data_IF_030773659740
#
_entry.id   IF_030773659740
#
_cell.length_a   1.000
_cell.length_b   1.000
_cell.length_c   1.000
_cell.angle_alpha   90.00
_cell.angle_beta   90.00
_cell.angle_gamma   90.00
#
_symmetry.space_group_name_H-M   'P 1'
#
loop_
_entity.id
_entity.type
_entity.pdbx_description
1 polymer ?
#
# COMPACT_ATOMS: atom_id res chain seq x y z
N UNK A 1 -8.73 5.55 -10.53
CA UNK A 1 -6.95 5.92 -10.13
C UNK A 1 -6.02 4.97 -11.43
N UNK A 2 -6.18 5.81 -12.30
CA UNK A 2 -5.21 5.21 -13.57
C UNK A 2 -4.58 6.68 -14.32
N UNK A 3 -3.23 5.95 -14.93
CA UNK A 3 -2.81 6.72 -15.43
C UNK A 3 -3.89 7.90 -16.86
N UNK A 4 -3.17 8.55 -16.82
CA UNK A 4 -3.60 9.65 -18.22
C UNK A 4 -3.61 8.62 -19.85
N UNK A 5 -4.62 8.70 -20.33
CA UNK A 5 -4.74 7.70 -21.94
C UNK A 5 -3.09 7.59 -22.42
N UNK A 6 -2.94 9.12 -22.26
CA UNK A 6 -1.13 9.10 -23.29
C UNK A 6 0.13 8.57 -22.72
N UNK A 7 -0.26 8.23 -21.28
CA UNK A 7 0.85 7.73 -19.98
C UNK A 7 0.05 6.42 -20.36
N UNK A 8 -0.59 5.64 -20.57
CA UNK A 8 -1.02 4.28 -21.22
C UNK A 8 -0.46 3.77 -22.27
N UNK A 9 -0.85 4.48 -23.43
CA UNK A 9 -0.32 4.22 -24.77
C UNK A 9 1.14 4.06 -24.68
N UNK A 10 1.74 5.35 -24.33
CA UNK A 10 3.46 5.24 -24.05
C UNK A 10 3.53 3.44 -23.22
N UNK A 11 3.41 3.19 -22.12
CA UNK A 11 3.53 1.96 -21.83
C UNK A 11 2.99 1.37 -22.55
N UNK A 12 2.48 0.85 -23.08
CA UNK A 12 1.86 -0.67 -23.97
C UNK A 12 2.78 -0.38 -25.53
N UNK A 13 2.95 0.74 -25.98
CA UNK A 13 4.09 0.73 -26.91
C UNK A 13 5.43 0.26 -26.31
N UNK A 14 6.12 0.66 -25.19
CA UNK A 14 7.30 -0.06 -24.81
C UNK A 14 7.29 -0.98 -24.05
N UNK A 15 5.87 -1.60 -23.59
CA UNK A 15 6.07 -3.37 -23.49
C UNK A 15 6.06 -3.75 -24.64
N UNK A 16 4.94 -3.69 -25.25
CA UNK A 16 5.01 -4.52 -26.38
C UNK A 16 6.35 -4.51 -27.60
N UNK A 17 7.01 -3.52 -27.65
CA UNK A 17 8.37 -3.62 -28.33
C UNK A 17 9.43 -4.63 -27.71
N UNK A 18 9.21 -4.19 -26.53
CA UNK A 18 10.10 -5.15 -25.31
C UNK A 18 9.74 -6.36 -25.81
N UNK A 19 8.18 -6.98 -25.63
CA UNK A 19 8.01 -8.19 -25.39
C UNK A 19 8.14 -9.15 -26.65
N UNK A 20 8.02 -7.97 -27.98
CA UNK A 20 8.07 -8.69 -29.40
C UNK A 20 9.50 -8.92 -29.56
N UNK A 21 10.76 -8.31 -28.64
CA UNK A 21 11.95 -8.10 -29.07
C UNK A 21 12.24 -10.30 -28.31
N UNK A 22 12.22 -9.87 -26.90
CA UNK A 22 12.16 -10.93 -25.96
C UNK A 22 11.31 -12.45 -27.07
N UNK A 23 10.84 -12.29 -27.92
CA UNK A 23 9.63 -13.45 -28.21
C UNK A 23 10.69 -13.71 -29.62
N UNK A 24 11.44 -12.76 -30.09
CA UNK A 24 12.64 -12.91 -31.50
C UNK A 24 13.49 -13.66 -30.53
N UNK A 25 14.63 -13.02 -29.55
CA UNK A 25 15.37 -13.72 -28.89
C UNK A 25 15.35 -14.99 -28.46
N UNK A 26 14.29 -15.62 -28.08
CA UNK A 26 13.47 -16.77 -27.71
C UNK A 26 12.98 -17.67 -28.40
N UNK A 27 12.66 -17.17 -29.40
CA UNK A 27 11.85 -18.30 -30.26
C UNK A 27 10.49 -18.93 -30.06
N UNK A 28 9.94 -18.20 -28.81
CA UNK A 28 8.73 -18.49 -28.03
C UNK A 28 7.62 -18.95 -28.79
N UNK A 29 7.18 -17.69 -29.74
CA UNK A 29 5.93 -17.60 -30.67
C UNK A 29 6.40 -17.62 -32.15
N UNK A 30 6.61 -18.61 -32.61
CA UNK A 30 7.99 -18.75 -33.94
C UNK A 30 6.75 -17.92 -35.47
N UNK A 31 5.48 -17.58 -34.88
CA UNK A 31 4.57 -17.53 -36.30
C UNK A 31 4.29 -15.97 -36.24
N UNK A 32 5.19 -14.99 -35.32
CA UNK A 32 5.00 -13.97 -35.13
C UNK A 32 6.23 -13.29 -35.76
N UNK A 33 6.19 -12.48 -36.96
CA UNK A 33 6.89 -11.74 -37.68
C UNK A 33 7.08 -10.11 -37.13
N UNK A 34 5.71 -9.52 -36.55
CA UNK A 34 5.74 -7.92 -36.49
C UNK A 34 5.03 -7.53 -35.22
N UNK A 35 5.27 -6.57 -34.50
CA UNK A 35 4.82 -6.00 -33.21
C UNK A 35 3.40 -6.00 -33.23
N UNK A 36 2.65 -5.69 -34.55
CA UNK A 36 1.23 -5.75 -34.60
C UNK A 36 0.27 -6.96 -34.68
N UNK A 37 1.52 -8.01 -35.13
CA UNK A 37 0.81 -9.18 -35.02
C UNK A 37 0.63 -9.64 -33.33
N UNK A 38 2.13 -9.53 -33.00
CA UNK A 38 2.21 -9.53 -31.02
C UNK A 38 0.88 -9.17 -30.43
N UNK A 39 0.79 -7.68 -31.12
CA UNK A 39 -0.17 -6.56 -30.66
C UNK A 39 -1.78 -7.46 -30.42
N UNK A 40 -1.86 -8.43 -31.20
CA UNK A 40 -2.82 -8.47 -31.82
C UNK A 40 -3.46 -9.93 -30.94
N UNK A 41 -2.31 -10.26 -30.24
CA UNK A 41 -2.34 -11.78 -29.97
C UNK A 41 -3.06 -12.31 -28.56
N UNK A 42 -3.53 -12.99 -28.30
CA UNK A 42 -4.36 -13.30 -26.85
C UNK A 42 -3.47 -13.41 -25.96
N UNK A 43 -4.27 -12.70 -24.19
CA UNK A 43 -3.26 -12.41 -22.81
C UNK A 43 -2.68 -13.60 -22.95
N UNK A 44 -3.20 -15.09 -22.67
CA UNK A 44 -2.36 -16.10 -22.54
C UNK A 44 -1.29 -16.41 -23.11
N UNK A 45 -1.04 -16.13 -24.28
CA UNK A 45 0.01 -16.42 -25.58
C UNK A 45 0.78 -15.34 -25.11
N UNK A 46 0.85 -13.98 -24.76
CA UNK A 46 1.60 -13.36 -24.48
C UNK A 46 1.82 -13.22 -22.77
N UNK A 47 1.14 -14.12 -21.82
CA UNK A 47 1.78 -14.66 -20.96
C UNK A 47 3.01 -15.35 -20.89
N UNK A 48 3.17 -16.56 -21.94
CA UNK A 48 4.35 -16.76 -22.24
C UNK A 48 5.66 -16.06 -21.95
N UNK A 49 5.61 -14.74 -23.06
CA UNK A 49 7.19 -14.41 -23.77
C UNK A 49 6.70 -13.24 -22.62
N UNK A 50 6.03 -12.76 -21.75
CA UNK A 50 6.01 -11.86 -20.40
C UNK A 50 7.20 -12.39 -19.50
N UNK A 51 6.43 -13.70 -19.30
CA UNK A 51 6.84 -14.99 -17.68
C UNK A 51 8.76 -14.79 -18.44
N UNK A 52 9.04 -14.91 -19.63
CA UNK A 52 10.27 -15.68 -19.77
C UNK A 52 11.43 -13.81 -20.08
N UNK A 53 10.51 -12.53 -20.27
CA UNK A 53 11.12 -11.35 -20.04
C UNK A 53 11.09 -11.35 -18.51
N UNK A 54 10.47 -11.40 -17.25
CA UNK A 54 10.69 -11.37 -16.14
C UNK A 54 11.57 -12.61 -15.38
N UNK A 55 12.04 -13.66 -16.30
CA UNK A 55 12.72 -14.71 -15.65
C UNK A 55 14.34 -14.34 -16.05
N UNK A 56 14.34 -13.57 -17.12
CA UNK A 56 15.27 -13.24 -17.79
C UNK A 56 15.39 -11.47 -18.03
N UNK A 57 15.92 -10.67 -16.40
CA UNK A 57 16.22 -9.52 -16.66
C UNK A 57 17.33 -8.61 -17.66
N UNK A 58 18.29 -9.69 -17.81
CA UNK A 58 19.98 -8.74 -18.79
C UNK A 58 18.83 -8.60 -20.20
N UNK A 59 17.46 -9.04 -20.66
CA UNK A 59 16.80 -8.83 -21.51
C UNK A 59 16.46 -7.55 -21.80
N UNK A 60 16.06 -6.96 -20.38
CA UNK A 60 15.70 -5.12 -20.37
C UNK A 60 16.93 -4.46 -20.66
N UNK A 61 18.16 -4.75 -20.42
CA UNK A 61 19.07 -3.87 -20.47
C UNK A 61 19.62 -4.13 -21.67
N UNK A 62 19.62 -5.45 -22.70
CA UNK A 62 19.86 -5.83 -24.08
C UNK A 62 19.05 -4.88 -25.02
N UNK A 63 17.75 -4.61 -24.79
CA UNK A 63 16.50 -3.93 -25.76
C UNK A 63 16.95 -2.67 -26.21
N UNK A 64 16.99 -1.68 -24.84
CA UNK A 64 17.82 -0.02 -24.90
C UNK A 64 19.20 -0.31 -25.46
N UNK A 65 20.12 -1.56 -25.90
CA UNK A 65 21.06 -1.29 -26.01
C UNK A 65 21.38 -1.37 -27.95
N UNK A 66 20.77 -2.20 -27.94
CA UNK A 66 20.13 -2.76 -29.70
C UNK A 66 19.25 -1.43 -30.34
N UNK A 67 18.47 -1.08 -29.37
CA UNK A 67 17.46 -0.09 -29.76
C UNK A 67 16.62 -0.36 -31.39
N UNK A 68 15.95 -2.08 -31.36
CA UNK A 68 15.54 -1.93 -32.84
C UNK A 68 14.42 -0.95 -33.29
N UNK A 69 14.00 -0.38 -32.23
CA UNK A 69 12.17 0.33 -32.78
C UNK A 69 12.97 1.56 -32.97
N UNK A 70 13.88 2.24 -32.88
CA UNK A 70 14.20 3.20 -32.60
C UNK A 70 13.86 4.23 -31.73
N UNK A 71 13.72 4.15 -30.90
CA UNK A 71 13.01 4.74 -29.33
C UNK A 71 14.15 5.86 -28.89
N UNK A 72 13.48 6.85 -28.25
CA UNK A 72 13.85 8.27 -27.84
C UNK A 72 14.71 7.21 -26.63
N UNK A 73 15.51 8.74 -26.05
CA UNK A 73 16.27 8.55 -24.98
C UNK A 73 15.54 8.38 -23.76
N UNK A 74 14.48 9.39 -23.66
CA UNK A 74 13.34 8.95 -22.14
C UNK A 74 13.03 7.72 -22.64
N UNK A 75 12.48 7.68 -23.73
CA UNK A 75 11.58 6.16 -23.85
C UNK A 75 12.73 4.72 -23.34
N UNK A 76 13.77 4.89 -23.97
CA UNK A 76 14.65 3.77 -23.21
C UNK A 76 15.13 3.77 -21.84
N UNK A 77 15.38 5.08 -21.33
CA UNK A 77 15.20 5.37 -20.10
C UNK A 77 14.32 4.66 -19.23
N UNK A 78 12.78 4.83 -19.36
CA UNK A 78 11.87 4.24 -19.04
C UNK A 78 11.88 2.60 -18.70
N UNK A 79 12.53 2.20 -20.35
CA UNK A 79 12.57 0.74 -20.12
C UNK A 79 13.67 -0.03 -19.14
N UNK A 80 14.66 0.86 -19.18
CA UNK A 80 15.96 0.50 -18.49
C UNK A 80 15.68 0.33 -16.85
N UNK A 81 14.47 1.63 -16.53
CA UNK A 81 14.23 1.75 -15.34
C UNK A 81 13.42 -0.03 -14.59
N UNK A 82 12.59 -0.68 -15.98
CA UNK A 82 11.80 -1.47 -15.35
C UNK A 82 12.63 -2.75 -14.63
N UNK A 83 14.04 -2.87 -15.28
CA UNK A 83 14.90 -3.70 -13.76
C UNK A 83 14.43 -3.56 -12.89
N UNK A 84 14.25 -2.64 -12.05
CA UNK A 84 13.68 -2.10 -10.87
C UNK A 84 12.73 -2.76 -10.22
N UNK A 85 11.87 -3.28 -11.31
CA UNK A 85 10.16 -4.22 -10.85
C UNK A 85 10.45 -5.25 -9.57
N UNK A 86 8.94 -5.39 -9.14
CA UNK A 86 8.86 -6.13 -8.07
C UNK A 86 7.62 -7.19 -8.44
N UNK A 87 8.20 -8.52 -8.85
CA UNK A 87 7.32 -9.88 -8.73
C UNK A 87 6.99 -10.50 -7.44
N UNK A 88 6.06 -10.95 -7.49
CA UNK A 88 5.73 -11.81 -6.87
C UNK A 88 3.87 -11.76 -6.30
N UNK A 89 3.44 -12.15 -5.24
CA UNK A 89 2.41 -12.35 -4.86
C UNK A 89 1.52 -11.45 -3.90
N UNK A 90 0.66 -10.25 -4.11
CA UNK A 90 0.09 -9.41 -3.70
C UNK A 90 -1.43 -9.46 -3.18
N UNK A 91 -1.64 -8.62 -2.17
CA UNK A 91 -2.92 -8.65 -1.73
C UNK A 91 -3.54 -6.69 -1.91
N UNK A 92 -4.46 -6.67 -3.37
CA UNK A 92 -5.02 -5.37 -3.54
C UNK A 92 -5.90 -5.48 -2.20
N UNK A 93 -5.69 -4.28 -1.18
CA UNK A 93 -6.56 -4.39 -0.10
C UNK A 93 -7.52 -3.34 -0.20
N UNK A 94 -6.98 -2.15 -0.88
CA UNK A 94 -8.26 -1.01 -0.93
C UNK A 94 -7.80 -0.28 -2.07
N UNK A 95 -9.49 0.18 -2.39
CA UNK A 95 -9.03 1.42 -3.88
C UNK A 95 -8.47 2.66 -2.98
N UNK A 96 -7.78 3.81 -3.14
CA UNK A 96 -8.03 5.38 -2.76
C UNK A 96 -7.89 5.71 -3.90
N UNK A 97 -8.13 7.43 -3.52
CA UNK A 97 -8.49 8.43 -4.85
C UNK A 97 -7.36 8.37 -5.66
N UNK A 98 -6.19 8.34 -5.22
CA UNK A 98 -4.98 8.43 -6.03
C UNK A 98 -4.21 7.28 -6.31
N UNK A 99 -4.10 6.13 -5.86
CA UNK A 99 -3.34 4.79 -6.21
C UNK A 99 -4.60 3.78 -5.50
N UNK A 100 -4.09 2.63 -5.86
CA UNK A 100 -4.74 1.48 -5.07
C UNK A 100 -3.10 0.90 -4.26
N UNK A 101 -3.94 -0.25 -3.12
CA UNK A 101 -3.18 -0.64 -2.38
C UNK A 101 -2.96 -2.38 -2.33
N UNK A 102 -1.57 -2.41 -2.81
CA UNK A 102 -0.85 -3.86 -2.86
C UNK A 102 -0.32 -3.78 -1.50
N UNK A 103 -0.44 -4.98 -0.81
CA UNK A 103 0.25 -5.19 0.08
C UNK A 103 1.22 -7.12 -0.02
N UNK A 104 2.60 -6.44 -0.26
CA UNK A 104 3.11 -7.79 -0.40
C UNK A 104 3.01 -9.14 0.51
N UNK A 105 2.76 -10.07 -0.06
CA UNK A 105 2.36 -11.92 0.86
C UNK A 105 4.11 -12.36 1.51
N UNK A 106 4.81 -11.59 0.72
CA UNK A 106 6.29 -12.22 1.42
C UNK A 106 6.56 -11.21 2.35
N UNK A 107 6.96 -9.68 2.41
CA UNK A 107 7.47 -8.93 3.27
C UNK A 107 6.51 -7.68 4.07
N UNK A 108 5.50 -8.48 3.73
CA UNK A 108 4.45 -6.94 4.19
C UNK A 108 4.47 -5.47 3.81
N UNK A 109 5.21 -5.26 2.34
CA UNK A 109 5.18 -3.74 2.69
C UNK A 109 4.40 -3.65 1.13
N UNK A 110 3.77 -2.54 1.43
CA UNK A 110 3.00 -1.47 0.92
C UNK A 110 2.75 -0.59 0.12
N UNK A 111 2.64 -0.87 -1.23
CA UNK A 111 2.89 -0.53 -2.08
C UNK A 111 1.21 0.08 -2.86
N UNK A 112 1.79 1.89 -3.68
CA UNK A 112 0.62 2.52 -3.98
C UNK A 112 0.37 2.33 -5.18
N UNK A 113 0.01 1.46 -5.99
CA UNK A 113 -0.30 1.02 -7.72
C UNK A 113 -1.16 1.58 -8.50
N UNK A 114 -1.12 2.15 -9.77
CA UNK A 114 -1.83 2.78 -10.59
C UNK A 114 -2.53 1.55 -11.74
N UNK A 115 -3.59 2.11 -11.84
CA UNK A 115 -4.23 0.98 -12.77
C UNK A 115 -3.37 1.91 -14.55
N UNK A 116 -3.97 0.86 -15.74
CA UNK A 116 -3.65 1.39 -16.71
C UNK A 116 -4.31 2.03 -17.87
N UNK A 117 -5.46 1.45 -18.73
CA UNK A 117 -6.59 2.03 -19.29
C UNK A 117 -7.97 1.86 -19.01
N UNK A 118 -7.94 0.72 -18.17
CA UNK A 118 -9.14 0.43 -16.91
C UNK A 118 -8.35 0.76 -15.51
N UNK A 119 -9.53 0.75 -14.90
CA UNK A 119 -9.75 1.04 -13.48
C UNK A 119 -9.19 -0.59 -13.24
N UNK A 120 -8.06 -0.84 -11.73
CA UNK A 120 -8.08 -2.41 -11.15
C UNK A 120 -9.30 -2.66 -11.31
N UNK A 121 -10.51 -2.21 -10.25
CA UNK A 121 -11.88 -2.61 -10.24
C UNK A 121 -12.42 -3.13 -11.25
N UNK A 122 -12.45 -2.53 -12.57
CA UNK A 122 -12.99 -3.28 -14.08
C UNK A 122 -11.88 -4.03 -14.40
N UNK A 123 -10.93 -4.22 -13.77
CA UNK A 123 -9.92 -5.40 -14.50
C UNK A 123 -9.87 -6.45 -13.98
N UNK A 124 -10.18 -6.56 -12.26
CA UNK A 124 -10.77 -7.40 -11.62
C UNK A 124 -12.14 -7.78 -11.27
N UNK A 125 -13.09 -7.45 -12.36
CA UNK A 125 -14.40 -7.37 -12.38
C UNK A 125 -15.11 -7.14 -11.42
N UNK A 126 -15.24 -6.25 -10.12
CA UNK A 126 -15.81 -5.96 -9.30
C UNK A 126 -15.95 -6.91 -8.16
N UNK A 127 -14.58 -7.90 -8.26
CA UNK A 127 -14.47 -8.56 -7.21
C UNK A 127 -14.01 -8.17 -5.96
N UNK A 128 -14.85 -8.58 -4.57
CA UNK A 128 -14.91 -7.77 -3.32
C UNK A 128 -13.58 -8.23 -2.75
N UNK A 129 -12.97 -6.73 -2.09
CA UNK A 129 -11.77 -7.13 -1.64
C UNK A 129 -11.44 -7.77 -0.16
N UNK A 130 -10.17 -8.50 0.16
CA UNK A 130 -9.06 -8.23 -0.67
C UNK A 130 -9.03 -9.22 -1.48
N UNK A 131 -8.43 -8.67 -2.57
CA UNK A 131 -8.28 -10.22 -3.75
C UNK A 131 -6.09 -10.61 -3.73
N UNK A 132 -6.28 -11.50 -3.80
CA UNK A 132 -4.76 -12.29 -3.99
C UNK A 132 -4.66 -12.20 -5.43
N UNK A 133 -3.52 -11.52 -5.31
CA UNK A 133 -3.10 -11.64 -7.37
C UNK A 133 -1.66 -12.29 -7.21
N UNK A 134 -0.93 -12.73 -8.39
CA UNK A 134 0.32 -12.50 -8.84
C UNK A 134 0.24 -11.28 -9.66
N UNK A 135 1.29 -10.62 -9.52
CA UNK A 135 1.64 -9.60 -10.58
C UNK A 135 3.07 -8.97 -10.30
N UNK A 136 3.23 -8.27 -11.14
CA UNK A 136 4.72 -7.55 -11.48
C UNK A 136 4.51 -5.60 -11.32
N UNK A 137 4.99 -5.42 -10.58
CA UNK A 137 5.20 -3.71 -9.99
C UNK A 137 6.43 -3.02 -10.67
N UNK A 138 5.82 -2.21 -11.86
CA UNK A 138 6.98 -1.84 -12.29
C UNK A 138 6.80 0.02 -12.04
N UNK A 139 8.22 0.53 -12.10
CA UNK A 139 8.70 1.99 -11.81
C UNK A 139 7.89 2.59 -13.42
N UNK A 140 7.50 3.86 -13.13
CA UNK A 140 6.59 4.26 -14.59
C UNK A 140 6.73 5.83 -13.96
N UNK A 141 7.30 6.71 -14.87
CA UNK A 141 7.39 8.41 -14.22
C UNK A 141 7.14 9.14 -13.32
N UNK A 142 7.84 8.22 -12.21
CA UNK A 142 8.08 8.57 -10.35
C UNK A 142 6.84 8.07 -10.05
N UNK A 143 6.22 6.48 -10.50
CA UNK A 143 5.01 5.94 -10.32
C UNK A 143 4.91 4.91 -10.04
N UNK A 144 4.29 3.54 -9.35
CA UNK A 144 4.29 2.15 -9.18
C UNK A 144 3.00 2.03 -10.26
N UNK A 145 3.19 0.99 -11.27
CA UNK A 145 2.39 0.54 -12.04
C UNK A 145 2.45 -1.10 -11.98
N UNK A 146 1.16 -1.97 -12.28
CA UNK A 146 1.39 -3.07 -12.89
C UNK A 146 1.95 -2.86 -14.29
N UNK A 147 2.30 -4.38 -14.86
CA UNK A 147 2.73 -4.57 -16.25
C UNK A 147 2.02 -4.98 -17.36
N UNK A 148 0.51 -4.85 -16.77
CA UNK A 148 -0.96 -4.81 -17.35
C UNK A 148 -1.32 -6.51 -17.77
N UNK A 149 -0.75 -7.45 -16.96
CA UNK A 149 -1.40 -8.72 -16.39
C UNK A 149 -1.41 -8.61 -14.92
N UNK A 150 -2.41 -9.44 -14.16
CA UNK A 150 -2.70 -9.89 -13.19
C UNK A 150 -3.36 -11.32 -12.74
N UNK A 151 -2.73 -12.24 -12.55
CA UNK A 151 -3.02 -13.72 -12.06
C UNK A 151 -3.78 -13.72 -10.84
N UNK A 152 -5.50 -13.55 -10.96
CA UNK A 152 -6.11 -13.55 -9.71
C UNK A 152 -5.93 -15.22 -9.10
N UNK A 153 -6.31 -14.94 -7.80
CA UNK A 153 -6.24 -16.36 -7.01
C UNK A 153 -7.44 -16.53 -7.10
N UNK A 154 -8.26 -17.62 -6.48
CA UNK A 154 -10.50 -17.98 -6.37
C UNK A 154 -10.12 -18.34 -4.78
N UNK A 155 -9.75 -17.53 -4.62
CA UNK A 155 -9.99 -17.30 -2.49
C UNK A 155 -10.38 -16.58 -1.82
N UNK A 156 -11.28 -16.43 -0.58
CA UNK A 156 -11.42 -15.63 -0.23
C UNK A 156 -11.23 -15.57 1.27
N UNK A 157 -11.02 -14.07 1.62
CA UNK A 157 -10.30 -14.13 3.24
C UNK A 157 -10.70 -13.92 4.30
N UNK A 158 -11.09 -14.73 5.40
CA UNK A 158 -12.19 -14.77 6.44
C UNK A 158 -11.15 -13.42 7.55
N UNK A 159 -11.83 -13.31 8.63
CA UNK A 159 -12.07 -12.25 9.25
C UNK A 159 -10.53 -11.88 9.94
N UNK A 160 -9.84 -13.03 10.50
CA UNK A 160 -8.50 -12.84 11.14
C UNK A 160 -7.53 -12.18 9.71
N UNK A 161 -7.38 -12.88 8.50
CA UNK A 161 -6.23 -12.38 7.44
C UNK A 161 -6.98 -10.90 7.12
N UNK A 162 -8.30 -10.30 7.40
CA UNK A 162 -8.64 -8.93 6.72
C UNK A 162 -8.21 -8.25 8.16
N UNK A 163 -8.00 -8.57 9.21
CA UNK A 163 -7.58 -7.48 10.24
C UNK A 163 -6.18 -7.22 10.23
N UNK A 164 -5.57 -8.54 9.61
CA UNK A 164 -3.93 -8.51 9.75
C UNK A 164 -3.04 -7.42 8.39
N UNK A 165 -3.86 -7.72 7.55
CA UNK A 165 -3.91 -6.43 6.33
C UNK A 165 -4.26 -5.11 6.52
N UNK A 166 -5.61 -5.38 7.38
CA UNK A 166 -5.90 -3.48 7.74
C UNK A 166 -4.52 -3.61 9.14
N UNK A 167 -3.91 -3.57 9.83
CA UNK A 167 -3.21 -3.78 11.02
C UNK A 167 -1.86 -3.01 9.82
N UNK A 168 -1.40 -4.01 8.90
CA UNK A 168 0.02 -3.81 7.80
C UNK A 168 -0.07 -2.40 6.92
N UNK A 169 -1.51 -2.31 6.04
CA UNK A 169 -1.71 -1.05 5.45
C UNK A 169 -1.77 0.23 6.96
N UNK A 170 -2.90 0.26 8.27
CA UNK A 170 -2.55 1.22 8.75
C UNK A 170 -0.92 1.85 9.49
N UNK A 171 -0.06 0.69 9.44
CA UNK A 171 1.28 0.56 10.47
C UNK A 171 1.98 1.36 9.08
N UNK A 172 1.68 1.32 8.18
CA UNK A 172 2.45 1.56 6.94
C UNK A 172 1.85 3.21 6.21
N UNK A 173 0.47 3.39 6.54
CA UNK A 173 -0.14 4.67 6.51
C UNK A 173 0.41 5.14 7.73
N UNK A 174 0.55 4.95 9.04
CA UNK A 174 0.91 5.76 10.24
C UNK A 174 2.54 6.54 9.81
N UNK A 175 3.38 5.07 9.74
CA UNK A 175 4.48 5.70 9.47
C UNK A 175 5.29 6.30 8.29
N UNK A 176 4.49 6.30 7.40
CA UNK A 176 4.84 7.34 6.00
C UNK A 176 5.35 5.89 5.24
N UNK A 177 5.45 4.88 5.14
CA UNK A 177 5.90 3.77 4.68
C UNK A 177 5.00 3.09 3.20
N UNK A 178 4.35 3.64 2.92
CA UNK A 178 3.73 3.39 1.55
C UNK A 178 4.92 3.75 0.53
N UNK A 179 4.72 2.56 -0.12
CA UNK A 179 5.95 3.08 -0.89
C UNK A 179 5.36 3.32 -2.53
N UNK A 180 5.23 4.72 -3.16
CA UNK A 180 4.60 5.38 -4.12
C UNK A 180 5.44 5.27 -5.36
N UNK A 181 6.85 5.05 -5.22
CA UNK A 181 8.06 5.25 -6.54
C UNK A 181 8.95 3.94 -6.27
N UNK A 182 9.17 3.32 -7.39
CA UNK A 182 10.29 2.22 -7.31
C UNK A 182 11.64 3.17 -8.09
N UNK A 183 11.35 4.35 -7.98
CA UNK A 183 12.74 4.96 -8.95
C UNK A 183 12.70 5.94 -7.49
N UNK A 184 13.83 5.17 -6.68
CA UNK A 184 14.39 6.40 -5.46
C UNK A 184 15.32 7.66 -5.31
N UNK A 185 15.16 8.00 -6.83
CA UNK A 185 15.92 9.32 -7.43
C UNK A 185 14.62 10.30 -6.69
N UNK A 186 13.63 9.62 -7.41
CA UNK A 186 12.51 10.51 -7.72
C UNK A 186 11.20 10.45 -6.05
N UNK A 187 12.09 9.46 -5.29
CA UNK A 187 11.57 9.53 -4.04
C UNK A 187 11.90 11.03 -3.41
N UNK A 188 10.35 11.83 -3.01
CA UNK A 188 10.56 13.11 -2.13
C UNK A 188 11.43 12.32 -1.14
N UNK A 189 12.13 12.84 -0.73
CA UNK A 189 13.00 12.57 1.06
C UNK A 189 11.74 12.27 1.77
N UNK A 190 11.07 11.40 2.42
CA UNK A 190 9.85 11.69 2.99
C UNK A 190 10.25 13.14 4.16
N UNK A 191 9.32 13.84 3.64
CA UNK A 191 9.18 15.25 4.27
C UNK A 191 8.53 14.86 5.44
N UNK A 192 9.30 14.83 6.34
CA UNK A 192 9.27 14.56 7.67
C UNK A 192 8.31 15.55 7.86
N UNK A 193 6.96 15.32 8.26
CA UNK A 193 5.90 16.23 7.99
C UNK A 193 6.02 17.29 9.07
N UNK A 194 6.98 18.25 8.75
CA UNK A 194 7.06 19.39 9.83
C UNK A 194 5.75 19.03 10.94
N UNK A 195 5.93 18.24 11.66
CA UNK A 195 4.76 18.22 12.46
C UNK A 195 4.40 19.51 12.84
N UNK A 196 3.08 19.85 12.43
CA UNK A 196 2.62 21.31 11.74
C UNK A 196 2.57 21.66 13.60
N UNK A 197 3.49 22.64 14.11
CA UNK A 197 3.59 23.04 15.04
C UNK A 197 1.89 23.12 16.10
N UNK A 198 1.33 21.37 16.50
CA UNK A 198 0.00 21.84 16.25
C UNK A 198 -0.62 22.56 17.45
N UNK A 199 -1.56 23.14 17.34
CA UNK A 199 -2.19 24.17 18.51
C UNK A 199 -1.66 23.71 20.02
N UNK A 200 -0.68 24.08 20.79
CA UNK A 200 -0.15 23.70 22.12
C UNK A 200 -1.33 23.18 22.97
N UNK A 201 -1.99 21.99 23.05
CA UNK A 201 -2.54 21.39 23.38
C UNK A 201 -2.00 21.05 24.95
N UNK A 202 -0.74 21.25 25.37
CA UNK A 202 -0.39 20.67 26.99
C UNK A 202 -0.96 21.71 27.99
N UNK A 203 -1.41 23.31 27.94
CA UNK A 203 -2.22 23.65 28.89
C UNK A 203 -3.22 23.54 29.03
N UNK A 204 -4.32 23.16 28.13
CA UNK A 204 -5.42 22.94 27.93
C UNK A 204 -5.50 21.55 28.30
N UNK A 205 -4.91 20.45 28.39
CA UNK A 205 -4.91 19.08 29.14
C UNK A 205 -4.35 19.05 30.42
N UNK A 206 -3.35 19.59 30.54
CA UNK A 206 -2.90 19.93 31.92
C UNK A 206 -4.29 20.79 32.98
N UNK A 207 -4.68 21.35 32.50
CA UNK A 207 -5.75 22.00 33.11
C UNK A 207 -7.05 20.59 33.31
N UNK A 208 -7.35 20.22 32.43
CA UNK A 208 -8.45 19.14 32.15
C UNK A 208 -8.26 17.99 33.06
N UNK A 209 -6.98 17.48 33.18
CA UNK A 209 -6.51 16.67 34.13
C UNK A 209 -6.11 16.85 35.43
N UNK A 210 -5.80 18.92 36.00
CA UNK A 210 -6.62 18.74 37.47
C UNK A 210 -7.34 18.80 37.58
N UNK A 211 -8.43 19.15 36.90
CA UNK A 211 -10.33 19.34 37.17
C UNK A 211 -10.43 17.72 37.19
N UNK A 212 -9.99 16.79 36.24
CA UNK A 212 -10.60 15.54 36.48
C UNK A 212 -9.88 15.02 37.29
N UNK A 213 -8.80 15.00 37.93
CA UNK A 213 -8.36 14.49 39.19
C UNK A 213 -9.04 15.13 40.54
N UNK A 214 -10.21 16.42 40.39
CA UNK A 214 -10.95 16.45 41.51
C UNK A 214 -12.15 15.87 41.52
N UNK A 215 -12.30 15.02 40.51
CA UNK A 215 -13.91 14.29 40.11
C UNK A 215 -13.76 12.94 41.23
N UNK A 216 -14.18 12.79 41.83
CA UNK A 216 -14.28 11.50 42.46
C UNK A 216 -15.57 11.19 43.29
N UNK A 217 -15.61 10.20 43.92
CA UNK A 217 -16.90 9.71 44.45
C UNK A 217 -18.66 9.13 44.10
N UNK A 218 -18.93 9.29 44.60
CA UNK A 218 -20.40 8.86 44.14
C UNK A 218 -21.03 7.37 43.74
N UNK A 219 -21.89 6.76 43.67
CA UNK A 219 -22.22 5.69 43.37
C UNK A 219 -21.07 4.68 42.59
N UNK A 220 -21.49 3.62 42.89
CA UNK A 220 -20.54 2.47 42.36
C UNK A 220 -20.45 2.72 40.67
N UNK A 221 -21.48 2.95 39.82
CA UNK A 221 -20.96 3.17 38.45
C UNK A 221 -20.48 4.13 38.29
N UNK A 222 -20.75 5.90 38.82
CA UNK A 222 -20.12 6.75 38.52
C UNK A 222 -19.10 7.13 38.71
N UNK A 223 -18.29 6.63 40.08
CA UNK A 223 -16.86 6.15 40.75
C UNK A 223 -16.16 5.76 39.73
N UNK A 224 -16.75 4.77 39.00
CA UNK A 224 -16.10 3.72 37.73
C UNK A 224 -15.80 4.31 36.69
N UNK A 225 -17.01 4.89 36.27
CA UNK A 225 -16.76 5.84 35.42
C UNK A 225 -15.96 7.28 35.34
N UNK A 226 -15.49 8.22 36.58
CA UNK A 226 -15.09 8.92 36.84
C UNK A 226 -13.05 8.47 36.86
N UNK A 227 -13.20 6.96 37.26
CA UNK A 227 -11.95 6.28 37.45
C UNK A 227 -11.73 6.51 35.76
N UNK A 228 -12.03 5.78 34.74
CA UNK A 228 -11.76 5.62 33.36
C UNK A 228 -11.37 6.82 33.18
N UNK A 229 -12.51 8.03 33.22
CA UNK A 229 -12.24 9.62 33.03
C UNK A 229 -10.96 9.98 33.06
N UNK A 230 -10.25 9.94 34.46
CA UNK A 230 -8.93 9.84 34.75
C UNK A 230 -8.04 9.19 34.40
N UNK A 231 -8.26 8.03 34.47
CA UNK A 231 -7.33 7.55 32.73
C UNK A 231 -6.79 7.79 31.46
N UNK A 232 -8.14 8.25 31.48
CA UNK A 232 -8.07 8.97 30.12
C UNK A 232 -7.01 9.89 29.81
N UNK A 233 -7.55 10.83 30.63
CA UNK A 233 -6.80 12.61 30.72
C UNK A 233 -5.75 12.10 31.12
N UNK A 234 -5.44 11.19 32.16
CA UNK A 234 -3.43 10.86 32.43
C UNK A 234 -2.70 10.47 30.85
N UNK A 235 -3.55 9.36 30.19
CA UNK A 235 -2.92 9.23 29.15
C UNK A 235 -2.74 10.18 28.02
N UNK A 236 -3.49 11.14 27.95
CA UNK A 236 -3.85 12.31 26.92
C UNK A 236 -2.42 13.17 27.17
N UNK A 237 -2.89 13.28 28.39
CA UNK A 237 -1.30 13.89 29.31
C UNK A 237 -0.05 13.61 28.76
N UNK A 238 -0.07 12.36 28.86
CA UNK A 238 1.46 11.84 28.45
C UNK A 238 1.85 11.82 26.91
N UNK A 239 0.86 11.66 26.67
CA UNK A 239 0.98 11.76 24.75
C UNK A 239 0.91 13.27 24.02
N UNK A 240 0.45 14.19 24.64
CA UNK A 240 0.91 16.09 24.72
C UNK A 240 2.18 15.74 24.84
N UNK A 241 2.70 15.78 26.16
CA UNK A 241 4.14 16.07 26.74
C UNK A 241 5.25 15.27 25.71
N UNK A 242 5.05 13.85 25.85
CA UNK A 242 5.78 12.61 25.33
C UNK A 242 5.48 12.50 24.38
N UNK A 243 4.98 12.43 23.13
CA UNK A 243 4.26 11.66 21.80
C UNK A 243 4.91 10.53 21.64
N UNK A 244 6.69 10.54 21.74
CA UNK A 244 7.37 9.60 21.35
C UNK A 244 7.99 8.65 22.24
N UNK A 245 7.49 9.10 23.53
CA UNK A 245 7.87 7.66 24.85
C UNK A 245 6.82 6.60 24.56
N UNK A 246 7.30 5.33 23.71
CA UNK A 246 5.73 4.69 23.62
C UNK A 246 5.61 3.83 25.17
N UNK A 247 6.28 3.76 25.82
CA UNK A 247 6.93 3.09 26.74
C UNK A 247 5.82 3.24 27.90
N UNK A 248 5.36 4.54 28.05
CA UNK A 248 5.01 5.12 28.97
C UNK A 248 3.63 5.24 28.36
N UNK A 249 3.52 5.77 27.19
CA UNK A 249 1.92 5.56 26.88
C UNK A 249 1.22 4.26 26.68
N UNK A 250 2.25 3.42 26.47
CA UNK A 250 1.43 2.20 26.68
C UNK A 250 1.47 1.39 28.56
N UNK A 251 2.18 2.16 29.37
CA UNK A 251 1.15 2.03 30.56
C UNK A 251 0.46 3.13 30.74
N UNK A 252 0.24 3.85 30.28
CA UNK A 252 -0.81 4.78 30.54
C UNK A 252 -2.36 3.93 29.87
N UNK A 253 -2.34 3.56 28.71
CA UNK A 253 -3.13 2.66 27.88
C UNK A 253 -3.56 1.42 28.71
N UNK A 254 -2.71 0.93 29.60
CA UNK A 254 -2.79 -0.38 30.78
C UNK A 254 -3.82 0.04 31.49
N UNK A 255 -3.58 1.18 32.14
CA UNK A 255 -4.33 2.03 33.28
C UNK A 255 -6.04 2.22 32.58
N UNK A 256 -5.68 2.74 31.20
CA UNK A 256 -7.12 2.99 30.81
C UNK A 256 -8.18 1.96 30.66
N UNK A 257 -7.33 0.67 30.26
CA UNK A 257 -7.72 -0.69 29.95
C UNK A 257 -8.58 -1.12 31.54
N UNK A 258 -7.33 -1.37 32.27
CA UNK A 258 -8.20 -1.61 33.83
C UNK A 258 -9.39 -0.44 34.42
N UNK A 259 -9.42 0.56 33.82
CA UNK A 259 -10.62 1.58 34.22
C UNK A 259 -11.53 0.83 33.68
N UNK A 260 -11.66 0.81 32.45
CA UNK A 260 -12.81 0.57 31.44
C UNK A 260 -13.04 -0.90 32.07
N UNK A 261 -12.05 -2.24 32.20
CA UNK A 261 -12.89 -3.31 32.54
C UNK A 261 -13.28 -3.53 33.67
N UNK A 262 -13.29 -2.42 34.42
CA UNK A 262 -13.54 -1.96 36.44
C UNK A 262 -15.34 -1.21 36.01
N UNK A 263 -15.65 -0.88 34.93
CA UNK A 263 -16.51 0.00 34.67
C UNK A 263 -17.81 -0.76 34.03
N UNK A 264 -17.26 -1.64 33.24
CA UNK A 264 -17.87 -3.10 32.52
C UNK A 264 -18.48 -3.78 33.59
N UNK A 265 -17.68 -3.97 34.69
CA UNK A 265 -17.89 -4.98 35.57
C UNK A 265 -18.99 -4.58 36.72
N UNK A 266 -19.06 -3.28 36.83
CA UNK A 266 -19.44 -2.85 37.34
C UNK A 266 -21.24 -2.28 37.18
N UNK A 267 -21.36 -2.06 36.02
CA UNK A 267 -22.44 -2.20 35.12
C UNK A 267 -23.29 -3.28 34.82
N UNK A 268 -22.80 -4.17 34.59
CA UNK A 268 -23.05 -5.89 34.78
C UNK A 268 -23.26 -6.33 35.53
N UNK A 269 -23.49 -5.56 37.19
CA UNK A 269 -23.71 -6.33 38.21
C UNK A 269 -24.77 -5.05 38.35
N UNK A 270 -25.04 -4.02 38.18
CA UNK A 270 -26.32 -2.94 38.38
C UNK A 270 -27.55 -3.87 37.26
N UNK A 271 -27.36 -4.42 36.36
CA UNK A 271 -28.38 -4.79 35.42
C UNK A 271 -28.62 -6.36 36.00
N UNK A 272 -28.22 -6.90 37.48
CA UNK A 272 -28.86 -8.31 38.04
C UNK A 272 -29.61 -7.37 38.91
#
# INVERSE_FOLDING_TARGET
MKLPAADADLFFKLMWGLQFYVNQQRGILPDIDSVEDYVALPMADKAQVRNALWENPALIDAYPAENPDGLSAEELEIIRKWKRFVAGTFYIFRYLKKHAIFISGEDAKVYGVLALYESLEDVLYGRRLPVMVQAVLLPFKGKIIYDGMLSGYNIFFGRGIRSSLNEEYMAAKQNERIITTLEPELAKPTRRRRKKPGKDWRPVVDELVEKAEKIKGGPAAQSAAFSLFRAGAKLAQAAAHNPDDLDELWKQERRVRTALSRLQTVLARAER
#
